data_IF_663618668116
#
_entry.id   IF_663618668116
#
_cell.length_a   1.000
_cell.length_b   1.000
_cell.length_c   1.000
_cell.angle_alpha   90.00
_cell.angle_beta   90.00
_cell.angle_gamma   90.00
#
_symmetry.space_group_name_H-M   'P 1'
#
loop_
_entity.id
_entity.type
_entity.pdbx_description
1 polymer ?
#
# COMPACT_ATOMS: atom_id res chain seq x y z
N UNK A 1 6.68 14.97 81.91
CA UNK A 1 5.74 14.68 82.87
C UNK A 1 4.07 13.80 82.69
N UNK A 2 4.54 12.53 82.81
CA UNK A 2 3.69 11.87 83.79
C UNK A 2 2.31 12.22 83.73
N UNK A 3 1.57 11.29 83.60
CA UNK A 3 1.27 9.83 84.75
C UNK A 3 -0.42 9.23 83.72
N UNK A 4 -0.02 7.81 83.50
CA UNK A 4 0.01 7.08 83.96
C UNK A 4 -1.76 7.03 84.43
N UNK A 5 -2.33 5.53 83.94
CA UNK A 5 -3.16 4.79 84.52
C UNK A 5 -4.70 3.95 83.53
N UNK A 6 -4.57 2.85 83.53
CA UNK A 6 -5.07 1.91 84.07
C UNK A 6 -6.24 1.14 83.80
N UNK A 7 -5.97 0.00 83.35
CA UNK A 7 -7.12 -0.77 83.84
C UNK A 7 -8.59 -1.30 83.76
N UNK A 8 -9.66 -1.88 83.07
CA UNK A 8 -10.09 -2.53 83.42
C UNK A 8 -10.87 -4.06 82.40
N UNK A 9 -10.43 -5.13 82.45
CA UNK A 9 -11.08 -6.24 82.23
C UNK A 9 -12.53 -6.55 82.34
N UNK A 10 -13.23 -7.48 81.33
CA UNK A 10 -14.66 -7.07 81.22
C UNK A 10 -14.90 -8.46 80.41
N UNK A 11 -15.08 -10.01 80.89
CA UNK A 11 -15.39 -11.22 80.31
C UNK A 11 -16.61 -11.26 79.05
N UNK A 12 -17.06 -11.54 78.09
CA UNK A 12 -18.00 -12.77 77.96
C UNK A 12 -18.86 -12.50 77.15
N UNK A 13 -19.89 -13.03 76.15
CA UNK A 13 -19.67 -14.54 75.80
C UNK A 13 -20.19 -14.78 74.52
N UNK A 14 -19.25 -15.86 73.91
CA UNK A 14 -18.88 -16.27 72.78
C UNK A 14 -20.38 -17.13 71.94
N UNK A 15 -21.06 -16.46 71.26
CA UNK A 15 -22.55 -16.64 69.90
C UNK A 15 -21.36 -17.32 69.04
N UNK A 16 -21.63 -18.63 68.60
CA UNK A 16 -21.39 -19.14 67.81
C UNK A 16 -21.67 -19.50 66.42
N UNK A 17 -21.90 -18.15 65.02
CA UNK A 17 -22.68 -18.24 64.12
C UNK A 17 -22.13 -19.26 63.13
N UNK A 18 -22.52 -20.34 63.33
CA UNK A 18 -22.55 -21.15 61.74
C UNK A 18 -22.72 -20.47 60.42
N UNK A 19 -22.10 -19.78 59.69
CA UNK A 19 -21.13 -19.56 58.01
C UNK A 19 -21.71 -20.33 57.24
N UNK A 20 -22.57 -21.64 57.01
CA UNK A 20 -23.01 -22.08 55.59
C UNK A 20 -22.36 -21.07 54.57
N UNK A 21 -20.91 -21.46 53.89
CA UNK A 21 -20.35 -21.49 52.77
C UNK A 21 -21.02 -21.81 51.69
N UNK A 22 -21.38 -21.44 50.39
CA UNK A 22 -22.20 -22.21 49.24
C UNK A 22 -21.03 -22.44 48.60
N UNK A 23 -20.52 -24.14 48.43
CA UNK A 23 -19.43 -24.25 47.21
C UNK A 23 -20.03 -23.81 45.91
N UNK A 24 -19.08 -22.62 45.45
CA UNK A 24 -19.33 -22.37 43.84
C UNK A 24 -18.78 -23.02 43.54
N UNK A 25 -19.42 -24.03 42.21
CA UNK A 25 -18.47 -24.73 41.58
C UNK A 25 -17.51 -24.26 40.54
N UNK A 26 -16.81 -23.38 40.70
CA UNK A 26 -15.56 -22.44 39.58
C UNK A 26 -15.76 -23.72 38.58
N UNK A 27 -16.50 -23.41 37.67
CA UNK A 27 -16.08 -23.74 36.08
C UNK A 27 -14.99 -23.19 35.89
N UNK A 28 -14.05 -24.25 35.57
CA UNK A 28 -13.09 -24.22 34.72
C UNK A 28 -13.30 -23.53 33.55
N UNK A 29 -13.19 -22.65 33.25
CA UNK A 29 -13.19 -22.02 32.02
C UNK A 29 -11.79 -22.31 31.23
N UNK A 30 -11.51 -23.07 30.21
CA UNK A 30 -10.23 -23.01 29.81
C UNK A 30 -10.08 -21.58 28.92
N UNK A 31 -9.41 -20.82 29.76
CA UNK A 31 -8.58 -19.66 28.72
C UNK A 31 -8.60 -20.43 26.89
N UNK A 32 -9.29 -19.91 26.15
CA UNK A 32 -8.98 -20.75 24.81
C UNK A 32 -7.28 -20.16 24.25
N UNK A 33 -6.39 -20.42 24.71
CA UNK A 33 -4.78 -19.96 23.86
C UNK A 33 -5.64 -19.59 22.96
N UNK A 34 -5.16 -18.09 22.64
CA UNK A 34 -5.27 -17.25 21.41
C UNK A 34 -4.90 -18.26 20.35
N UNK A 35 -5.52 -18.53 18.95
CA UNK A 35 -5.21 -18.58 17.89
C UNK A 35 -3.91 -17.95 17.41
N UNK A 36 -2.83 -18.72 16.47
CA UNK A 36 -1.67 -17.52 16.06
C UNK A 36 -2.55 -16.83 15.44
N UNK A 37 -2.24 -15.37 15.03
CA UNK A 37 -3.00 -14.78 14.38
C UNK A 37 -1.84 -14.49 12.77
N UNK A 38 -2.42 -15.09 11.95
CA UNK A 38 -2.02 -15.12 10.33
C UNK A 38 -1.64 -13.85 10.44
N UNK A 39 -0.34 -13.81 9.92
CA UNK A 39 0.57 -12.60 9.34
C UNK A 39 0.32 -12.02 7.77
N UNK A 40 -0.06 -11.01 7.56
CA UNK A 40 -0.53 -10.06 6.90
C UNK A 40 0.68 -10.51 5.65
N UNK A 41 0.00 -10.26 4.73
CA UNK A 41 1.02 -10.39 3.08
C UNK A 41 1.42 -11.56 2.57
N UNK A 42 0.73 -12.60 2.85
CA UNK A 42 1.11 -14.13 2.42
C UNK A 42 0.30 -14.42 1.69
N UNK A 43 0.99 -14.97 0.28
CA UNK A 43 0.16 -15.16 -0.90
C UNK A 43 -0.68 -16.27 -0.83
N UNK A 44 -1.52 -15.90 -1.25
CA UNK A 44 -2.33 -17.17 -1.54
C UNK A 44 -2.58 -18.45 -2.35
N UNK A 45 -2.91 -19.09 -2.12
CA UNK A 45 -2.76 -20.06 -3.55
C UNK A 45 -4.45 -20.56 -3.82
N UNK A 46 -4.76 -19.58 -4.76
CA UNK A 46 -6.22 -19.55 -4.97
C UNK A 46 -6.91 -18.36 -5.62
N UNK A 47 -8.20 -18.30 -5.76
CA UNK A 47 -9.08 -17.20 -5.76
C UNK A 47 -8.60 -16.19 -5.18
N UNK A 48 -8.52 -15.01 -5.92
CA UNK A 48 -7.96 -13.62 -4.79
C UNK A 48 -9.36 -13.02 -4.72
N UNK A 49 -10.58 -12.96 -5.26
CA UNK A 49 -11.65 -11.90 -5.47
C UNK A 49 -12.98 -13.75 -5.04
N UNK A 50 -13.63 -13.07 -4.45
CA UNK A 50 -15.17 -13.87 -4.68
C UNK A 50 -16.35 -12.67 -5.23
N UNK A 51 -17.30 -13.13 -5.96
CA UNK A 51 -18.25 -12.54 -6.41
C UNK A 51 -19.28 -12.35 -5.78
N UNK A 52 -20.02 -11.40 -4.89
CA UNK A 52 -20.84 -11.42 -4.44
C UNK A 52 -22.09 -11.92 -4.99
N UNK A 53 -22.99 -12.88 -4.25
CA UNK A 53 -24.45 -13.25 -5.05
C UNK A 53 -25.11 -12.72 -4.62
N UNK A 54 -26.61 -13.20 -4.71
CA UNK A 54 -27.92 -12.76 -4.26
C UNK A 54 -28.06 -12.67 -2.98
N UNK A 55 -27.51 -13.51 -2.27
CA UNK A 55 -27.76 -13.66 -0.56
C UNK A 55 -26.35 -13.20 -0.24
N UNK A 56 -25.41 -12.70 -0.48
CA UNK A 56 -24.38 -12.07 0.15
C UNK A 56 -24.67 -10.62 0.76
N UNK A 57 -24.34 -10.32 1.76
CA UNK A 57 -24.26 -8.62 2.21
C UNK A 57 -23.50 -8.03 1.34
N UNK A 58 -24.50 -6.58 0.76
CA UNK A 58 -23.41 -5.89 -0.29
C UNK A 58 -23.14 -4.98 -0.18
N UNK A 59 -21.80 -3.68 -0.07
CA UNK A 59 -21.45 -3.05 0.63
C UNK A 59 -22.71 -1.82 -0.02
N UNK A 60 -22.64 -0.73 1.24
CA UNK A 60 -23.27 0.42 1.20
C UNK A 60 -22.60 1.45 0.19
N UNK A 61 -22.98 2.13 -1.05
CA UNK A 61 -22.12 3.17 -1.69
C UNK A 61 -22.07 4.80 -1.09
N UNK A 62 -22.99 4.48 -0.20
CA UNK A 62 -23.75 6.20 0.47
C UNK A 62 -22.71 6.76 0.78
N UNK A 63 -21.40 6.47 1.19
CA UNK A 63 -20.79 7.56 2.17
C UNK A 63 -19.33 7.70 1.13
N UNK A 64 -19.33 6.75 -0.26
CA UNK A 64 -18.78 6.83 -1.57
C UNK A 64 -18.88 7.67 -2.51
N UNK A 65 -20.41 7.87 -2.78
CA UNK A 65 -20.73 8.86 -3.43
C UNK A 65 -20.51 9.77 -2.56
N UNK A 66 -21.00 10.32 -1.90
CA UNK A 66 -21.20 11.89 -0.82
C UNK A 66 -20.08 12.20 -1.13
N UNK A 67 -18.86 11.33 -1.12
CA UNK A 67 -17.73 11.79 -0.51
C UNK A 67 -16.76 11.91 -1.92
N UNK A 68 -17.49 12.19 -3.16
CA UNK A 68 -17.15 11.93 -4.34
C UNK A 68 -16.60 13.27 -4.73
N UNK A 69 -15.81 13.83 -5.40
CA UNK A 69 -15.36 14.70 -5.74
C UNK A 69 -14.10 15.02 -7.60
N UNK A 70 -13.41 15.49 -7.21
CA UNK A 70 -12.13 16.39 -8.57
C UNK A 70 -11.30 15.26 -8.32
N UNK A 71 -10.78 14.55 -7.25
CA UNK A 71 -9.78 13.39 -7.50
C UNK A 71 -10.24 12.37 -7.63
N UNK A 72 -11.29 12.26 -7.18
CA UNK A 72 -11.88 10.63 -8.51
C UNK A 72 -12.32 11.03 -9.55
N UNK A 73 -12.78 12.06 -10.50
CA UNK A 73 -12.96 12.50 -11.72
C UNK A 73 -11.43 12.55 -12.55
N UNK A 74 -10.32 13.13 -11.88
CA UNK A 74 -8.83 12.96 -12.17
C UNK A 74 -8.70 11.66 -12.49
N UNK A 75 -8.38 11.20 -11.43
CA UNK A 75 -8.53 8.88 -11.55
C UNK A 75 -8.85 8.39 -12.12
N UNK A 76 -10.06 8.26 -12.73
CA UNK A 76 -11.35 7.88 -13.95
C UNK A 76 -10.34 8.52 -15.16
N UNK A 77 -10.32 9.40 -15.53
CA UNK A 77 -9.41 10.15 -16.24
C UNK A 77 -8.06 9.12 -16.84
N UNK A 78 -7.19 9.26 -15.77
CA UNK A 78 -6.31 8.69 -15.55
C UNK A 78 -6.19 6.97 -16.40
N UNK A 79 -7.24 6.25 -15.73
CA UNK A 79 -6.83 5.18 -15.94
C UNK A 79 -7.75 4.85 -17.38
N UNK A 80 -8.53 5.83 -17.67
CA UNK A 80 -9.32 5.79 -19.17
C UNK A 80 -8.25 5.55 -19.96
N UNK A 81 -7.29 6.94 -19.82
CA UNK A 81 -6.18 7.19 -20.46
C UNK A 81 -4.84 5.99 -20.75
N UNK A 82 -5.05 5.10 -19.32
CA UNK A 82 -4.46 4.32 -19.94
C UNK A 82 -4.68 2.59 -20.51
N UNK A 83 -6.00 2.89 -20.65
CA UNK A 83 -6.85 1.91 -21.07
C UNK A 83 -6.47 2.07 -22.63
N UNK A 84 -6.60 3.73 -23.64
CA UNK A 84 -6.49 4.10 -24.75
C UNK A 84 -4.99 3.70 -25.30
N UNK A 85 -4.39 3.28 -24.33
CA UNK A 85 -2.79 2.43 -24.80
C UNK A 85 -2.46 1.04 -25.11
N UNK A 86 -2.58 0.72 -26.27
CA UNK A 86 -2.89 -0.39 -27.16
C UNK A 86 -1.93 -1.24 -26.05
N UNK A 87 -0.81 -1.12 -25.37
CA UNK A 87 0.17 -2.05 -24.21
C UNK A 87 -1.23 -2.47 -22.84
N UNK A 88 -2.32 -1.91 -22.71
CA UNK A 88 -3.06 -2.08 -21.46
C UNK A 88 -3.41 -3.54 -22.05
N UNK A 89 -4.06 -3.78 -23.41
CA UNK A 89 -4.23 -5.04 -23.24
C UNK A 89 -3.81 -6.32 -22.90
N UNK A 90 -2.27 -6.67 -23.01
CA UNK A 90 -1.39 -7.60 -22.88
C UNK A 90 -1.36 -7.97 -20.98
N UNK A 91 -2.51 -7.59 -20.25
CA UNK A 91 -2.88 -7.34 -18.85
C UNK A 91 -4.19 -8.19 -19.03
N UNK A 92 -4.59 -8.35 -19.53
CA UNK A 92 -6.21 -9.30 -19.90
C UNK A 92 -5.88 -10.62 -21.02
N UNK A 93 -7.06 -11.27 -20.64
CA UNK A 93 -7.52 -11.33 -19.21
C UNK A 93 -7.40 -11.60 -18.07
N UNK A 94 -7.89 -11.15 -17.13
CA UNK A 94 -6.99 -11.26 -15.62
C UNK A 94 -7.89 -11.87 -15.19
N UNK A 95 -6.82 -13.09 -14.18
CA UNK A 95 -7.22 -14.13 -13.63
C UNK A 95 -7.58 -13.86 -12.05
N UNK A 96 -8.11 -14.91 -11.95
CA UNK A 96 -8.67 -14.64 -10.32
C UNK A 96 -7.69 -15.27 -9.17
N UNK A 97 -6.80 -14.64 -9.21
CA UNK A 97 -5.43 -14.63 -8.24
C UNK A 97 -5.00 -16.02 -9.21
N UNK A 98 -4.51 -16.90 -8.43
CA UNK A 98 -3.76 -18.44 -9.56
C UNK A 98 -4.48 -19.42 -10.02
N UNK A 99 -6.00 -18.99 -9.82
CA UNK A 99 -6.69 -20.09 -10.87
C UNK A 99 -7.04 -19.87 -12.29
N UNK A 100 -7.53 -20.79 -12.50
CA UNK A 100 -7.86 -20.38 -14.24
C UNK A 100 -9.25 -19.59 -14.89
N UNK A 101 -10.20 -19.02 -13.47
CA UNK A 101 -10.93 -18.27 -13.78
C UNK A 101 -10.77 -16.93 -14.68
N UNK A 102 -10.93 -15.94 -15.49
CA UNK A 102 -10.93 -15.01 -15.53
C UNK A 102 -12.10 -14.18 -14.63
N UNK A 103 -11.86 -12.90 -14.03
CA UNK A 103 -12.10 -12.01 -13.25
C UNK A 103 -12.76 -10.97 -14.15
N UNK A 104 -11.85 -10.48 -15.08
CA UNK A 104 -12.26 -9.29 -16.45
C UNK A 104 -11.74 -9.78 -17.44
N UNK A 105 -12.63 -9.81 -19.04
CA UNK A 105 -11.92 -9.29 -19.83
C UNK A 105 -11.17 -7.30 -19.92
N UNK A 106 -10.56 -7.30 -21.57
CA UNK A 106 -10.01 -5.51 -20.94
C UNK A 106 -11.33 -4.92 -21.88
N UNK A 107 -12.31 -5.65 -22.38
CA UNK A 107 -13.28 -5.00 -22.91
C UNK A 107 -14.36 -4.31 -21.93
N UNK A 108 -14.32 -5.53 -20.78
CA UNK A 108 -15.17 -5.49 -19.65
C UNK A 108 -14.90 -4.05 -18.33
N UNK A 109 -13.14 -4.01 -18.56
CA UNK A 109 -12.31 -3.55 -17.53
C UNK A 109 -12.18 -2.11 -18.52
N UNK A 110 -12.16 -2.05 -19.31
CA UNK A 110 -12.39 -0.51 -20.10
C UNK A 110 -13.49 0.42 -20.17
N UNK A 111 -14.26 -0.19 -20.56
CA UNK A 111 -15.79 -0.41 -20.36
C UNK A 111 -16.39 0.14 -19.01
N UNK A 112 -16.01 -0.98 -18.38
CA UNK A 112 -16.61 -0.03 -16.62
C UNK A 112 -16.18 1.08 -16.17
N UNK A 113 -14.68 0.88 -16.20
CA UNK A 113 -14.63 2.15 -16.22
C UNK A 113 -15.47 3.97 -16.68
N UNK A 114 -15.84 3.71 -18.02
CA UNK A 114 -16.43 4.47 -18.46
C UNK A 114 -18.03 4.28 -18.14
N UNK A 115 -18.49 3.02 -17.84
CA UNK A 115 -20.04 3.03 -17.01
C UNK A 115 -19.94 3.76 -15.70
N UNK A 116 -19.10 3.53 -15.34
CA UNK A 116 -18.93 3.82 -14.06
C UNK A 116 -19.17 5.57 -13.54
N UNK A 117 -17.98 6.25 -14.53
CA UNK A 117 -18.32 7.53 -14.79
C UNK A 117 -19.20 8.35 -15.26
N UNK A 118 -19.83 7.36 -16.25
CA UNK A 118 -21.36 7.80 -16.57
C UNK A 118 -22.41 7.81 -15.42
N UNK A 119 -22.49 6.73 -14.55
CA UNK A 119 -23.53 6.55 -14.10
C UNK A 119 -23.62 7.19 -12.87
N UNK A 120 -21.99 7.52 -12.19
CA UNK A 120 -21.99 8.51 -11.28
C UNK A 120 -21.97 9.79 -11.66
N UNK A 121 -21.82 10.37 -12.99
CA UNK A 121 -22.75 11.46 -13.60
C UNK A 121 -23.95 11.79 -13.69
N UNK A 122 -24.83 11.08 -13.97
CA UNK A 122 -26.32 11.34 -14.19
C UNK A 122 -27.01 10.31 -13.16
N UNK A 123 -26.17 9.95 -11.68
CA UNK A 123 -27.22 9.47 -10.94
C UNK A 123 -27.65 10.92 -9.75
N UNK A 124 -28.50 10.87 -9.48
CA UNK A 124 -29.58 11.73 -8.83
C UNK A 124 -29.10 11.94 -7.34
N UNK A 125 -28.90 10.38 -6.74
CA UNK A 125 -28.83 10.25 -5.50
C UNK A 125 -27.97 9.07 -5.12
N UNK A 126 -27.67 8.86 -3.72
CA UNK A 126 -26.51 7.59 -3.18
C UNK A 126 -27.77 5.91 -4.12
N UNK A 127 -28.82 6.12 -3.23
CA UNK A 127 -30.09 4.94 -3.81
C UNK A 127 -29.79 4.69 -5.41
N UNK A 128 -30.07 5.53 -5.94
CA UNK A 128 -30.13 6.00 -7.52
C UNK A 128 -28.71 5.08 -7.94
N UNK A 129 -27.76 5.59 -7.46
CA UNK A 129 -26.22 5.40 -7.84
C UNK A 129 -26.78 3.84 -7.66
N UNK A 130 -26.35 3.52 -6.60
CA UNK A 130 -26.68 1.85 -5.91
C UNK A 130 -27.45 0.84 -6.79
N UNK A 131 -28.19 1.80 -7.27
CA UNK A 131 -29.53 0.63 -7.92
C UNK A 131 -29.11 0.67 -9.56
N UNK A 132 -28.36 1.33 -10.17
CA UNK A 132 -27.66 1.58 -11.37
C UNK A 132 -26.20 0.66 -11.25
N UNK A 133 -25.36 0.69 -10.10
CA UNK A 133 -23.74 -0.13 -10.30
C UNK A 133 -24.89 -1.53 -10.07
N UNK A 134 -25.60 -1.73 -9.33
CA UNK A 134 -25.61 -3.33 -9.16
C UNK A 134 -26.77 -4.04 -10.24
N UNK A 135 -27.31 -3.07 -11.41
CA UNK A 135 -27.45 -3.39 -12.25
C UNK A 135 -27.25 -4.05 -13.44
N UNK A 136 -25.61 -3.02 -13.59
CA UNK A 136 -24.75 -3.44 -14.60
C UNK A 136 -23.36 -3.72 -14.09
N UNK A 137 -23.36 -3.84 -12.91
CA UNK A 137 -21.59 -4.64 -12.73
C UNK A 137 -22.50 -5.61 -11.42
N UNK A 138 -20.69 -6.87 -11.57
CA UNK A 138 -21.03 -7.55 -10.56
C UNK A 138 -19.75 -7.02 -9.87
N UNK A 139 -20.42 -7.14 -8.18
CA UNK A 139 -19.31 -6.99 -7.09
C UNK A 139 -18.32 -8.24 -6.78
N UNK A 140 -17.58 -7.56 -7.14
CA UNK A 140 -16.14 -8.70 -6.25
C UNK A 140 -15.83 -8.35 -5.09
N UNK A 141 -15.21 -9.12 -4.00
CA UNK A 141 -14.86 -9.00 -3.09
C UNK A 141 -13.44 -9.48 -2.81
N UNK A 142 -12.49 -9.01 -1.83
CA UNK A 142 -11.40 -9.36 -2.05
C UNK A 142 -11.40 -10.53 -0.80
N UNK A 143 -10.55 -11.88 -1.14
CA UNK A 143 -10.91 -13.16 -0.36
C UNK A 143 -10.49 -12.84 1.11
N UNK A 144 -9.11 -11.79 1.42
CA UNK A 144 -8.92 -11.36 2.75
C UNK A 144 -7.36 -12.12 3.25
N UNK A 145 -6.98 -12.26 4.49
CA UNK A 145 -5.87 -12.50 4.79
C UNK A 145 -5.74 -14.09 5.03
N UNK A 146 -6.74 -14.50 5.08
CA UNK A 146 -6.65 -16.63 4.87
C UNK A 146 -7.49 -17.29 3.80
N UNK A 147 -7.61 -15.97 2.69
CA UNK A 147 -8.72 -16.77 1.79
C UNK A 147 -10.08 -16.55 1.97
N UNK A 148 -10.94 -16.32 3.11
CA UNK A 148 -11.90 -16.76 3.88
C UNK A 148 -12.42 -15.22 4.52
N UNK A 149 -11.88 -14.77 5.34
CA UNK A 149 -12.26 -13.08 6.68
C UNK A 149 -12.55 -12.71 5.80
N UNK A 150 -12.24 -12.09 4.23
CA UNK A 150 -12.56 -11.10 3.60
C UNK A 150 -12.22 -9.45 4.07
N UNK A 151 -11.00 -9.00 5.13
CA UNK A 151 -10.11 -8.83 5.91
C UNK A 151 -9.15 -8.31 4.86
N UNK A 152 -8.46 -6.51 4.39
CA UNK A 152 -7.13 -6.43 3.83
C UNK A 152 -6.83 -5.41 4.45
N UNK A 153 -5.78 -5.20 5.00
CA UNK A 153 -4.94 -4.31 5.39
C UNK A 153 -4.59 -3.02 4.80
N UNK A 154 -5.43 -2.00 4.96
CA UNK A 154 -4.76 -1.08 4.25
C UNK A 154 -3.73 -0.15 4.64
N UNK A 155 -2.56 0.00 4.52
CA UNK A 155 -1.01 0.84 4.36
C UNK A 155 -1.05 2.09 3.46
N UNK A 156 -0.67 3.09 3.98
CA UNK A 156 -0.68 4.44 3.31
C UNK A 156 0.87 4.29 2.24
N UNK A 157 0.65 5.30 1.10
CA UNK A 157 1.84 5.57 0.62
C UNK A 157 1.61 6.52 -0.16
N UNK A 158 3.11 7.56 -0.45
CA UNK A 158 3.18 9.25 -0.63
C UNK A 158 3.94 9.64 -1.73
N UNK A 159 4.32 10.41 -2.27
CA UNK A 159 5.31 10.74 -3.10
C UNK A 159 6.07 11.88 -2.43
N UNK A 160 7.71 11.48 -2.15
CA UNK A 160 8.17 12.07 -1.50
C UNK A 160 8.51 13.72 -2.14
N UNK A 161 9.02 14.12 -1.62
CA UNK A 161 9.81 15.44 -1.52
C UNK A 161 11.16 15.80 -1.33
N UNK A 162 12.29 15.75 -1.66
CA UNK A 162 13.61 16.21 -1.24
C UNK A 162 14.37 17.25 -2.59
N UNK A 163 15.45 17.64 -1.13
CA UNK A 163 16.29 18.70 -2.20
C UNK A 163 17.46 17.96 -2.56
N UNK A 164 18.35 17.81 -3.97
CA UNK A 164 19.20 17.61 -4.25
C UNK A 164 19.95 18.23 -5.01
N UNK A 165 20.95 17.58 -5.75
CA UNK A 165 22.37 17.89 -6.86
C UNK A 165 22.70 17.08 -7.77
N UNK A 166 22.69 17.71 -9.47
CA UNK A 166 22.95 16.85 -10.04
C UNK A 166 24.64 16.29 -9.86
N UNK A 167 25.11 16.83 -8.84
CA UNK A 167 26.58 17.10 -9.43
C UNK A 167 26.89 16.88 -7.67
N UNK A 168 27.78 16.12 -7.40
CA UNK A 168 28.17 15.36 -5.91
C UNK A 168 29.17 17.17 -5.10
N UNK A 169 28.69 17.28 -4.33
CA UNK A 169 28.97 18.87 -3.81
C UNK A 169 28.43 19.12 -2.35
N UNK A 170 29.32 19.67 -1.22
CA UNK A 170 28.63 19.89 -0.01
C UNK A 170 27.81 18.86 0.43
N UNK A 171 26.75 19.14 0.99
CA UNK A 171 26.18 18.32 1.56
C UNK A 171 25.43 16.98 0.99
N UNK A 172 25.34 17.10 -0.79
CA UNK A 172 24.93 16.14 -1.54
C UNK A 172 25.65 15.28 -1.63
N UNK A 173 25.64 13.91 -1.03
CA UNK A 173 26.69 12.91 -1.12
C UNK A 173 25.92 11.68 -1.45
N UNK A 174 25.22 11.52 -1.53
CA UNK A 174 24.14 10.17 -1.49
C UNK A 174 23.51 9.76 -2.64
N UNK A 175 23.76 9.06 -3.92
CA UNK A 175 23.39 9.33 -5.08
C UNK A 175 21.90 8.09 -5.39
N UNK A 176 20.88 8.50 -6.19
CA UNK A 176 20.32 7.98 -7.09
C UNK A 176 20.76 7.38 -8.38
N UNK A 177 20.91 6.22 -8.39
CA UNK A 177 21.48 5.75 -10.08
C UNK A 177 20.73 5.39 -10.96
N UNK A 178 21.10 5.00 -12.43
CA UNK A 178 20.11 5.17 -13.43
C UNK A 178 20.54 3.74 -13.63
N UNK A 179 19.19 3.11 -14.52
CA UNK A 179 19.57 1.46 -14.74
C UNK A 179 20.19 1.58 -15.38
N UNK A 180 20.78 0.28 -14.84
CA UNK A 180 22.36 -0.20 -15.82
C UNK A 180 21.68 -1.21 -17.26
N UNK A 181 22.45 -0.91 -18.07
CA UNK A 181 22.12 -1.70 -19.69
C UNK A 181 21.98 -2.77 -19.05
N UNK A 182 22.89 -3.82 -18.31
CA UNK A 182 22.85 -4.80 -18.43
C UNK A 182 22.05 -5.83 -17.31
N UNK A 183 21.14 -4.68 -16.43
CA UNK A 183 19.56 -5.18 -15.93
C UNK A 183 18.77 -5.55 -17.04
N UNK A 184 18.76 -7.27 -16.63
CA UNK A 184 17.41 -7.54 -17.11
C UNK A 184 15.68 -7.64 -16.72
N UNK A 185 15.03 -7.45 -17.50
CA UNK A 185 13.72 -7.43 -16.69
C UNK A 185 12.67 -8.11 -17.74
N UNK A 186 11.78 -8.90 -17.15
CA UNK A 186 10.40 -9.56 -18.46
C UNK A 186 10.41 -8.01 -19.07
N UNK A 187 10.05 -8.07 -20.31
CA UNK A 187 9.53 -7.14 -21.03
C UNK A 187 7.73 -6.99 -21.29
N UNK A 188 6.71 -8.02 -20.53
CA UNK A 188 5.28 -7.50 -20.41
C UNK A 188 5.43 -7.26 -19.14
N UNK A 189 5.81 -7.96 -17.94
CA UNK A 189 5.45 -7.59 -16.33
C UNK A 189 6.49 -6.61 -16.30
N UNK A 190 7.73 -6.24 -16.05
CA UNK A 190 8.41 -5.83 -15.57
C UNK A 190 9.46 -6.05 -14.26
N UNK A 191 8.96 -7.66 -14.66
CA UNK A 191 10.06 -8.83 -13.31
C UNK A 191 11.31 -8.68 -13.41
N UNK A 192 12.22 -8.34 -12.41
CA UNK A 192 13.55 -8.05 -12.55
C UNK A 192 13.73 -9.96 -12.34
N UNK A 193 14.76 -10.33 -13.17
CA UNK A 193 15.33 -11.31 -13.96
C UNK A 193 17.05 -11.52 -13.78
N UNK A 194 17.49 -10.77 -13.47
CA UNK A 194 19.08 -10.21 -12.59
C UNK A 194 19.58 -9.13 -13.74
N UNK A 195 20.90 -10.04 -14.18
CA UNK A 195 21.62 -9.09 -14.37
C UNK A 195 22.27 -10.53 -16.00
N UNK A 196 22.63 -9.30 -17.11
CA UNK A 196 23.43 -9.87 -17.97
C UNK A 196 24.69 -10.38 -17.97
N UNK A 197 25.80 -11.08 -18.31
CA UNK A 197 27.07 -11.38 -18.40
C UNK A 197 27.51 -10.88 -19.68
N UNK A 198 28.69 -10.58 -20.11
CA UNK A 198 29.36 -10.36 -21.33
C UNK A 198 29.26 -12.28 -22.22
N UNK A 199 28.91 -13.13 -22.03
CA UNK A 199 28.94 -14.40 -22.60
C UNK A 199 26.92 -14.66 -22.96
N UNK A 200 26.65 -13.66 -22.65
CA UNK A 200 24.89 -13.34 -22.91
C UNK A 200 23.90 -14.06 -21.57
N UNK A 201 24.67 -14.60 -20.67
CA UNK A 201 23.84 -15.36 -19.48
C UNK A 201 23.58 -13.98 -18.30
N UNK A 202 22.35 -14.75 -17.48
CA UNK A 202 21.74 -14.44 -16.99
C UNK A 202 22.08 -14.80 -15.47
N UNK A 203 22.61 -14.03 -14.60
CA UNK A 203 22.70 -14.27 -13.44
C UNK A 203 21.72 -13.15 -12.83
N UNK A 204 21.84 -13.44 -10.50
CA UNK A 204 21.24 -13.12 -10.39
C UNK A 204 21.85 -11.35 -9.61
N UNK A 205 21.18 -10.53 -9.78
CA UNK A 205 22.03 -8.82 -9.59
C UNK A 205 22.73 -9.15 -8.20
N UNK A 206 24.07 -8.35 -8.09
CA UNK A 206 24.26 -8.04 -6.69
C UNK A 206 23.33 -6.96 -5.54
N UNK A 207 23.44 -7.31 -4.83
CA UNK A 207 22.68 -6.68 -3.43
C UNK A 207 23.23 -5.55 -3.14
N UNK A 208 22.27 -4.72 -2.29
CA UNK A 208 22.72 -3.31 -1.94
C UNK A 208 23.81 -2.91 -1.80
N UNK A 209 23.91 -3.84 -0.17
CA UNK A 209 25.71 -4.04 0.68
C UNK A 209 26.16 -3.75 -0.59
N UNK A 210 26.41 -5.16 -1.38
CA UNK A 210 27.43 -5.38 -2.42
C UNK A 210 27.84 -3.74 -3.69
N UNK A 211 27.01 -3.33 -3.97
CA UNK A 211 26.33 -2.66 -4.52
C UNK A 211 27.08 -1.42 -4.19
N UNK A 212 26.63 -0.77 -2.84
CA UNK A 212 27.33 0.16 -1.93
C UNK A 212 28.91 0.03 -1.66
N UNK A 213 29.53 -1.10 -1.62
CA UNK A 213 30.62 -1.08 -1.88
C UNK A 213 31.72 -1.19 -2.64
N UNK A 214 30.99 -1.81 -4.10
CA UNK A 214 31.64 -2.12 -5.09
C UNK A 214 32.35 -0.84 -5.91
N UNK A 215 31.45 -0.05 -6.15
CA UNK A 215 31.33 0.84 -6.61
C UNK A 215 31.46 1.03 -8.10
N UNK A 216 31.06 -0.16 -8.41
CA UNK A 216 30.23 -0.80 -10.08
C UNK A 216 28.92 0.03 -10.88
N UNK A 217 28.41 0.80 -9.49
CA UNK A 217 27.28 1.87 -10.20
C UNK A 217 27.95 3.59 -10.28
N UNK A 218 29.39 3.78 -10.40
CA UNK A 218 30.20 4.56 -10.45
C UNK A 218 29.93 5.09 -12.17
N UNK A 219 29.63 6.38 -12.12
CA UNK A 219 29.04 6.90 -13.35
C UNK A 219 27.81 6.83 -14.04
N UNK A 220 26.82 5.65 -13.26
CA UNK A 220 25.51 5.95 -13.09
C UNK A 220 24.42 6.64 -12.11
N UNK A 221 25.39 7.87 -11.61
CA UNK A 221 24.75 8.78 -10.46
C UNK A 221 23.81 9.34 -11.73
N UNK A 222 22.34 9.35 -10.88
CA UNK A 222 21.37 10.25 -11.63
C UNK A 222 21.46 11.64 -10.83
N UNK A 223 21.50 11.64 -9.61
CA UNK A 223 20.87 12.99 -8.63
C UNK A 223 22.01 12.64 -7.70
N UNK A 224 22.02 13.26 -6.56
CA UNK A 224 22.70 13.53 -5.05
C UNK A 224 21.48 13.90 -4.13
N UNK A 225 21.87 13.39 -3.06
CA UNK A 225 20.74 13.49 -1.94
C UNK A 225 21.11 13.62 -0.70
N UNK A 226 20.59 14.46 0.66
CA UNK A 226 21.68 14.86 1.57
C UNK A 226 21.93 14.16 2.49
N UNK A 227 21.14 12.93 2.31
CA UNK A 227 21.45 11.58 3.13
C UNK A 227 20.82 10.02 2.85
N UNK A 228 21.34 9.01 3.08
CA UNK A 228 21.59 7.93 2.93
C UNK A 228 19.73 7.49 2.80
N UNK A 229 19.45 7.73 3.93
CA UNK A 229 18.09 7.58 4.18
C UNK A 229 17.35 8.35 3.62
N UNK A 230 17.79 9.58 2.66
CA UNK A 230 16.09 9.84 1.66
C UNK A 230 16.53 9.44 0.39
N UNK A 231 18.00 8.82 0.25
CA UNK A 231 18.01 7.74 -1.04
C UNK A 231 17.02 6.54 -0.92
N UNK A 232 17.57 6.13 0.42
CA UNK A 232 16.69 4.69 0.77
C UNK A 232 14.81 4.86 0.81
N UNK A 233 14.39 5.81 0.51
CA UNK A 233 13.03 6.32 1.28
C UNK A 233 12.24 6.39 -0.25
N UNK A 234 13.72 7.42 -1.16
CA UNK A 234 13.07 7.21 -2.95
C UNK A 234 12.64 6.30 -3.33
N UNK A 235 14.25 5.04 -2.74
CA UNK A 235 13.98 3.75 -3.46
C UNK A 235 12.82 2.57 -3.35
N UNK A 236 12.48 2.94 -1.93
CA UNK A 236 11.11 2.32 -1.29
C UNK A 236 9.85 2.58 -1.99
N UNK A 237 9.79 4.47 -2.08
CA UNK A 237 8.19 4.62 -2.82
C UNK A 237 8.64 4.72 -4.87
N UNK A 238 9.53 4.39 -4.95
CA UNK A 238 9.77 4.54 -6.23
C UNK A 238 9.69 5.59 -7.83
N UNK A 239 9.17 6.77 -6.69
CA UNK A 239 9.14 7.96 -7.57
C UNK A 239 9.96 9.32 -6.27
N UNK A 240 10.20 10.31 -6.75
CA UNK A 240 9.57 11.78 -6.16
C UNK A 240 10.22 12.99 -6.75
N UNK A 241 9.85 13.99 -6.53
CA UNK A 241 10.65 15.20 -6.79
C UNK A 241 11.38 16.17 -6.06
N UNK A 242 12.47 16.49 -7.05
CA UNK A 242 13.70 16.30 -6.12
C UNK A 242 14.05 18.07 -6.29
N UNK A 243 13.92 18.78 -5.67
CA UNK A 243 14.02 20.74 -5.72
C UNK A 243 15.56 20.81 -6.01
N UNK A 244 16.23 20.93 -6.96
CA UNK A 244 17.89 21.50 -7.22
C UNK A 244 18.01 22.53 -6.88
N UNK A 245 19.25 23.04 -6.32
CA UNK A 245 19.78 24.29 -5.74
C UNK A 245 19.47 25.48 -6.39
N UNK A 246 18.99 25.82 -7.99
CA UNK A 246 18.28 26.78 -8.33
C UNK A 246 17.32 27.31 -8.38
N UNK A 247 16.39 26.02 -7.83
CA UNK A 247 14.61 26.13 -7.62
C UNK A 247 14.07 25.34 -8.61
N UNK A 248 14.75 25.01 -9.33
CA UNK A 248 14.03 23.79 -10.35
C UNK A 248 14.01 22.46 -9.50
N UNK A 249 12.96 21.84 -10.39
CA UNK A 249 12.62 20.15 -10.11
C UNK A 249 13.19 19.45 -11.27
N UNK A 250 13.48 18.61 -10.12
CA UNK A 250 13.50 17.19 -11.48
C UNK A 250 13.17 16.08 -10.89
N UNK A 251 12.04 15.46 -11.71
CA UNK A 251 11.03 13.85 -11.68
C UNK A 251 12.08 13.33 -11.94
N UNK A 252 12.01 11.96 -10.45
CA UNK A 252 12.75 11.00 -10.80
C UNK A 252 11.53 9.62 -10.77
N UNK A 253 11.52 8.51 -11.54
CA UNK A 253 10.49 7.88 -11.33
C UNK A 253 11.52 6.35 -11.94
N UNK A 254 10.56 5.16 -11.22
CA UNK A 254 10.84 4.32 -11.46
C UNK A 254 11.76 3.98 -12.96
N UNK A 255 12.76 2.88 -13.14
CA UNK A 255 13.50 2.24 -13.86
C UNK A 255 13.90 0.91 -14.11
N UNK A 256 13.41 -0.12 -13.47
CA UNK A 256 13.84 -1.30 -12.60
C UNK A 256 14.43 -1.09 -11.44
N UNK A 257 14.44 -2.45 -11.19
CA UNK A 257 15.43 -3.23 -9.53
C UNK A 257 16.13 -4.38 -10.15
N UNK A 258 16.99 -4.77 -8.93
CA UNK A 258 17.41 -5.95 -8.71
C UNK A 258 16.72 -7.60 -8.65
N UNK A 259 17.06 -8.73 -8.90
CA UNK A 259 16.15 -9.59 -8.77
C UNK A 259 16.38 -9.92 -7.45
N UNK A 260 16.66 -9.07 -6.26
CA UNK A 260 16.95 -9.20 -4.89
C UNK A 260 15.40 -9.57 -3.92
N UNK A 261 15.49 -9.80 -2.99
CA UNK A 261 14.31 -9.85 -2.35
C UNK A 261 14.37 -8.54 -1.22
N UNK A 262 12.85 -7.73 -0.90
CA UNK A 262 12.97 -7.06 -0.47
C UNK A 262 12.70 -7.14 1.66
N UNK A 263 12.94 -6.58 2.04
CA UNK A 263 12.95 -6.50 3.46
C UNK A 263 13.02 -5.02 3.79
N UNK A 264 11.78 -4.52 4.48
CA UNK A 264 11.49 -3.71 4.99
C UNK A 264 12.39 -3.10 6.45
N UNK A 265 12.53 -1.85 6.03
CA UNK A 265 13.78 -1.23 7.26
C UNK A 265 13.48 -0.82 8.62
N UNK A 266 11.62 -0.98 8.62
CA UNK A 266 10.87 -1.02 9.92
C UNK A 266 11.14 -2.10 10.03
N UNK A 267 11.17 -3.34 9.87
CA UNK A 267 10.99 -4.32 10.56
C UNK A 267 12.62 -4.88 10.74
N UNK A 268 13.37 -4.83 9.96
CA UNK A 268 14.71 -4.09 10.57
C UNK A 268 15.00 -3.88 12.06
N UNK A 269 14.34 -2.91 11.92
CA UNK A 269 14.47 -1.89 13.12
C UNK A 269 13.91 -2.20 14.57
N UNK A 270 12.77 -3.05 14.18
CA UNK A 270 12.22 -3.79 15.28
C UNK A 270 12.86 -4.98 15.85
N UNK A 271 13.66 -5.91 14.79
CA UNK A 271 13.99 -7.02 14.93
C UNK A 271 15.60 -6.51 15.92
N UNK A 272 15.56 -5.79 15.07
CA UNK A 272 17.35 -5.23 16.34
C UNK A 272 16.99 -4.76 17.50
N UNK A 273 15.78 -3.92 17.87
CA UNK A 273 15.33 -3.88 18.97
C UNK A 273 15.49 -2.15 19.37
N UNK A 274 15.89 -1.72 17.98
CA UNK A 274 16.18 0.01 17.71
C UNK A 274 14.49 0.82 17.86
N UNK A 275 13.15 -0.08 17.89
CA UNK A 275 11.97 0.45 17.61
C UNK A 275 11.04 -0.23 17.98
N UNK A 276 10.24 -0.05 18.67
CA UNK A 276 8.85 -1.34 18.76
C UNK A 276 8.00 -0.95 17.85
N UNK A 277 7.23 -2.19 17.77
CA UNK A 277 6.22 -2.13 16.68
C UNK A 277 4.89 -0.81 17.05
N UNK A 278 4.32 -0.31 18.03
CA UNK A 278 3.84 0.41 18.48
C UNK A 278 4.00 1.90 18.33
N UNK A 279 5.30 2.15 17.79
CA UNK A 279 6.07 3.87 17.82
C UNK A 279 6.64 3.48 16.48
N UNK A 280 6.58 2.44 15.48
CA UNK A 280 7.66 2.35 14.19
C UNK A 280 6.49 3.39 13.63
N UNK A 281 7.27 4.14 12.60
CA UNK A 281 6.70 5.49 11.60
C UNK A 281 8.05 5.94 11.15
N UNK A 282 7.82 6.45 9.89
CA UNK A 282 8.90 7.29 9.50
C UNK A 282 9.43 8.19 10.01
N UNK A 283 8.72 9.18 10.98
CA UNK A 283 9.74 10.20 12.07
C UNK A 283 10.70 9.79 12.81
N UNK A 284 10.17 8.29 13.81
CA UNK A 284 10.94 7.28 14.40
C UNK A 284 12.24 6.89 13.87
N UNK A 285 12.08 6.50 12.42
CA UNK A 285 13.15 5.69 11.40
C UNK A 285 14.09 7.30 11.03
N UNK A 286 13.45 8.61 11.19
CA UNK A 286 14.36 9.64 11.16
C UNK A 286 14.91 10.17 12.13
N UNK A 287 14.32 10.07 13.41
CA UNK A 287 14.90 10.22 14.50
C UNK A 287 16.15 9.36 14.82
N UNK A 288 15.92 8.31 14.95
CA UNK A 288 16.89 7.01 15.09
C UNK A 288 17.80 7.35 14.13
N UNK A 289 17.62 7.55 12.85
CA UNK A 289 18.86 7.59 11.89
C UNK A 289 20.00 8.76 12.38
N UNK A 290 19.17 10.07 12.87
CA UNK A 290 20.02 11.22 12.80
C UNK A 290 20.80 11.48 13.98
N UNK A 291 19.91 10.05 15.10
CA UNK A 291 20.92 9.51 16.46
C UNK A 291 22.03 8.90 16.08
N UNK A 292 21.74 8.02 15.26
CA UNK A 292 22.66 6.92 14.66
C UNK A 292 23.27 6.31 13.62
N UNK A 293 23.16 7.36 12.40
CA UNK A 293 23.43 6.79 10.59
C UNK A 293 23.68 5.71 10.35
N UNK A 294 24.84 5.29 11.10
CA UNK A 294 25.64 4.01 10.55
C UNK A 294 24.99 2.96 11.39
N UNK A 295 24.32 2.52 12.25
CA UNK A 295 23.85 1.69 12.87
C UNK A 295 22.45 1.42 11.61
N UNK A 296 21.71 2.70 11.47
CA UNK A 296 20.29 2.72 10.36
C UNK A 296 20.99 2.28 8.88
N UNK A 297 22.28 2.44 9.20
CA UNK A 297 22.64 2.06 7.49
C UNK A 297 22.84 0.79 7.53
N UNK A 298 23.48 -0.12 8.30
CA UNK A 298 23.62 -1.13 8.00
C UNK A 298 22.13 -2.41 8.23
N UNK A 299 21.40 -1.71 8.77
CA UNK A 299 20.30 -2.03 8.65
C UNK A 299 19.25 -2.20 7.46
N UNK A 300 19.56 -0.76 6.50
CA UNK A 300 18.94 -0.79 5.11
C UNK A 300 19.75 -1.86 4.24
N UNK A 301 21.12 -2.36 4.83
CA UNK A 301 22.12 -3.45 3.80
C UNK A 301 20.84 -4.66 4.13
N UNK A 302 19.70 -5.07 4.89
CA UNK A 302 19.17 -6.10 5.21
C UNK A 302 17.99 -6.45 4.07
N UNK A 303 18.11 -5.12 3.22
CA UNK A 303 17.06 -4.93 2.18
C UNK A 303 18.19 -5.23 1.03
N UNK A 304 18.04 -6.79 0.69
CA UNK A 304 18.77 -7.00 -0.62
C UNK A 304 18.63 -6.17 -2.18
N UNK A 305 17.63 -6.19 -2.21
CA UNK A 305 16.53 -5.08 -3.46
C UNK A 305 16.98 -4.06 -3.52
N UNK A 306 17.72 -3.58 -4.54
CA UNK A 306 17.99 -1.96 -5.31
C UNK A 306 17.19 -1.17 -6.61
N UNK A 307 16.91 -0.39 -6.06
CA UNK A 307 15.94 0.66 -7.75
C UNK A 307 17.02 0.85 -7.79
N UNK A 308 16.86 1.76 -9.29
CA UNK A 308 17.23 2.03 -10.18
C UNK A 308 16.02 3.08 -10.88
N UNK A 309 16.47 4.27 -11.48
CA UNK A 309 15.52 5.60 -11.82
C UNK A 309 16.16 6.04 -13.15
N UNK A 310 14.79 6.96 -13.63
CA UNK A 310 15.35 7.36 -14.50
C UNK A 310 14.35 9.08 -14.28
N UNK A 311 15.57 9.87 -15.02
CA UNK A 311 14.69 11.08 -15.23
C UNK A 311 13.43 11.36 -15.93
N UNK A 312 12.11 12.36 -15.61
CA UNK A 312 11.24 12.26 -16.52
C UNK A 312 10.62 13.62 -16.45
N UNK A 313 9.80 14.21 -17.76
CA UNK A 313 9.38 15.57 -17.61
C UNK A 313 8.36 15.97 -16.92
N UNK A 314 8.32 14.99 -15.79
CA UNK A 314 7.18 14.85 -14.70
C UNK A 314 5.43 15.51 -14.98
N UNK A 315 5.24 15.28 -16.59
CA UNK A 315 3.75 15.33 -16.85
C UNK A 315 3.06 15.22 -16.30
N UNK A 316 2.95 13.31 -15.93
CA UNK A 316 2.19 12.71 -15.09
C UNK A 316 2.91 12.15 -13.48
N UNK A 317 3.54 13.05 -13.07
CA UNK A 317 4.15 13.11 -11.74
C UNK A 317 3.10 13.47 -10.63
N UNK A 318 2.49 12.56 -9.65
CA UNK A 318 3.78 11.28 -9.08
C UNK A 318 2.28 10.28 -10.38
N UNK A 319 3.84 9.60 -10.63
CA UNK A 319 3.75 8.35 -11.68
C UNK A 319 3.23 7.23 -10.65
N UNK A 320 2.28 6.04 -11.09
CA UNK A 320 1.92 5.01 -10.32
C UNK A 320 2.53 3.82 -11.87
N UNK A 321 2.16 2.45 -11.18
CA UNK A 321 3.26 1.68 -11.87
C UNK A 321 2.52 1.54 -13.28
N UNK A 322 1.20 1.75 -13.88
CA UNK A 322 0.47 2.26 -14.95
C UNK A 322 0.68 3.10 -15.53
N UNK A 323 2.15 4.05 -15.40
CA UNK A 323 2.22 4.85 -16.26
C UNK A 323 1.39 6.16 -16.10
N UNK A 324 0.68 6.30 -15.06
CA UNK A 324 -0.54 7.28 -15.19
C UNK A 324 -0.64 7.90 -13.71
N UNK A 325 -1.07 9.21 -13.70
CA UNK A 325 -0.67 9.85 -12.57
C UNK A 325 -1.75 9.26 -11.33
N UNK A 326 -0.73 9.22 -10.23
CA UNK A 326 -1.70 8.43 -8.61
C UNK A 326 -2.41 9.46 -7.95
N UNK A 327 -3.55 9.75 -7.63
CA UNK A 327 -4.50 11.06 -7.31
C UNK A 327 -4.37 10.33 -6.11
N UNK A 328 -4.79 11.42 -5.01
CA UNK A 328 -4.98 11.63 -3.47
C UNK A 328 -6.11 11.00 -3.10
N UNK A 329 -6.06 9.96 -2.10
CA UNK A 329 -7.84 9.66 -1.70
C UNK A 329 -8.58 8.75 -2.68
N UNK A 330 -7.95 8.76 -4.18
CA UNK A 330 -8.78 8.40 -5.38
C UNK A 330 -7.75 7.01 -5.93
N UNK A 331 -6.66 6.91 -5.83
CA UNK A 331 -5.46 5.75 -6.29
C UNK A 331 -5.18 4.75 -5.42
N UNK A 332 -5.53 3.31 -5.28
CA UNK A 332 -4.58 2.92 -4.39
C UNK A 332 -3.79 1.57 -5.50
N UNK A 333 -2.75 0.83 -4.82
CA UNK A 333 -1.84 -0.11 -5.61
C UNK A 333 -2.09 -1.48 -4.44
N UNK A 334 -1.86 -2.20 -5.56
CA UNK A 334 -2.28 -3.81 -5.08
C UNK A 334 -1.16 -4.91 -5.56
N UNK A 335 -1.35 -6.39 -5.41
CA UNK A 335 -0.98 -6.78 -5.93
C UNK A 335 -1.07 -7.28 -7.92
N UNK A 336 -0.60 -6.70 -8.33
CA UNK A 336 -1.36 -6.66 -10.03
C UNK A 336 -1.18 -8.12 -10.54
N UNK A 337 -0.45 -9.00 -9.99
CA UNK A 337 -0.48 -10.68 -10.17
C UNK A 337 -2.04 -11.23 -10.18
N UNK A 338 -2.84 -10.57 -9.29
CA UNK A 338 -3.84 -11.32 -8.67
C UNK A 338 -4.91 -10.02 -8.73
N UNK A 339 -5.03 -9.22 -8.82
CA UNK A 339 -5.89 -7.58 -9.21
C UNK A 339 -5.87 -7.11 -10.15
N UNK A 340 -7.33 -6.95 -11.25
CA UNK A 340 -7.03 -6.52 -12.19
C UNK A 340 -6.50 -4.70 -12.15
N UNK A 341 -5.96 -4.25 -13.14
CA UNK A 341 -5.24 -3.53 -13.43
C UNK A 341 -6.49 -2.06 -13.83
N UNK A 342 -6.00 -0.93 -13.58
CA UNK A 342 -6.88 0.43 -14.01
C UNK A 342 -8.61 0.03 -13.26
N UNK A 343 -8.86 -0.63 -12.51
CA UNK A 343 -10.54 -1.18 -12.52
C UNK A 343 -11.09 -0.23 -11.29
N UNK A 344 -12.18 0.21 -10.94
CA UNK A 344 -12.52 0.77 -10.03
C UNK A 344 -12.85 -0.22 -8.82
N UNK A 345 -12.64 0.27 -7.56
CA UNK A 345 -12.74 -0.13 -6.84
C UNK A 345 -13.76 0.76 -5.62
N UNK A 346 -14.20 0.24 -4.80
CA UNK A 346 -14.68 0.70 -2.96
C UNK A 346 -13.71 0.35 -2.06
N UNK A 347 -13.06 1.13 -1.36
CA UNK A 347 -12.43 1.14 -0.28
C UNK A 347 -13.35 1.73 0.84
N UNK A 348 -13.09 0.44 2.33
CA UNK A 348 -14.39 0.55 3.47
C UNK A 348 -12.53 0.32 3.96
N UNK A 349 -12.06 1.41 5.02
CA UNK A 349 -11.55 1.16 6.09
C UNK A 349 -11.99 2.48 7.05
N UNK A 350 -10.57 2.65 7.89
CA UNK A 350 -10.35 4.31 8.64
C UNK A 350 -9.00 4.36 8.28
N UNK A 351 -8.78 5.97 8.09
CA UNK A 351 -7.53 6.50 7.84
C UNK A 351 -7.05 7.69 9.08
N UNK A 352 -6.08 7.81 9.40
CA UNK A 352 -5.18 8.76 10.03
C UNK A 352 -5.81 10.38 9.54
N UNK A 353 -6.29 10.94 10.75
CA UNK A 353 -6.09 12.98 10.21
C UNK A 353 -5.08 13.10 10.96
N UNK A 354 -4.96 14.65 10.39
CA UNK A 354 -3.72 15.08 11.29
C UNK A 354 -4.16 15.88 13.13
N UNK A 355 -5.07 15.98 12.84
CA UNK A 355 -5.60 16.92 14.17
C UNK A 355 -6.71 16.01 15.12
N UNK A 356 -7.06 14.86 14.77
CA UNK A 356 -8.28 13.96 15.33
C UNK A 356 -8.02 12.66 15.22
N UNK A 357 -8.83 11.64 16.02
CA UNK A 357 -8.46 10.68 15.77
C UNK A 357 -8.48 9.69 14.42
N UNK A 358 -8.55 8.45 14.59
CA UNK A 358 -8.94 8.28 12.92
C UNK A 358 -10.39 7.71 12.30
N UNK A 359 -10.34 8.48 11.50
CA UNK A 359 -11.87 8.48 11.27
C UNK A 359 -12.24 7.40 9.71
N UNK A 360 -14.04 7.28 9.61
CA UNK A 360 -14.71 6.04 8.65
C UNK A 360 -13.85 6.54 7.83
N UNK A 361 -13.20 5.77 6.61
CA UNK A 361 -12.94 5.82 5.30
C UNK A 361 -14.01 5.06 4.27
N UNK A 362 -14.26 5.48 3.75
CA UNK A 362 -15.34 5.06 2.23
C UNK A 362 -14.79 5.70 0.91
N UNK A 363 -14.70 4.86 -0.31
CA UNK A 363 -14.27 6.37 -1.20
C UNK A 363 -13.96 5.37 -2.51
N UNK A 364 -14.40 5.42 -3.99
CA UNK A 364 -13.93 4.85 -4.96
C UNK A 364 -12.60 5.65 -5.38
N UNK A 365 -12.24 4.31 -5.80
CA UNK A 365 -10.85 4.52 -5.85
C UNK A 365 -10.40 3.39 -7.11
N UNK A 366 -9.24 4.17 -8.01
CA UNK A 366 -9.00 3.45 -9.14
C UNK A 366 -7.51 2.22 -9.06
N UNK A 367 -7.26 1.61 -9.47
CA UNK A 367 -6.02 0.28 -9.05
C UNK A 367 -5.35 0.85 -10.08
N UNK A 368 -3.90 1.91 -10.26
CA UNK A 368 -3.35 2.12 -10.29
C UNK A 368 -2.39 2.20 -10.39
N UNK A 369 -1.72 1.46 -9.36
CA UNK A 369 -0.26 1.19 -8.90
C UNK A 369 -0.01 -0.39 -8.04
N UNK A 370 1.14 -0.13 -7.83
CA UNK A 370 1.70 -1.74 -7.18
C UNK A 370 3.27 -1.27 -6.04
N UNK A 371 3.27 -2.19 -5.37
CA UNK A 371 4.41 -1.89 -4.43
C UNK A 371 5.06 -2.94 -4.45
N UNK A 372 6.22 -3.50 -4.31
CA UNK A 372 7.34 -4.56 -3.89
C UNK A 372 6.82 -5.24 -2.43
N UNK A 373 5.94 -4.51 -1.95
CA UNK A 373 5.34 -5.16 -0.28
C UNK A 373 4.51 -5.62 -0.78
N UNK A 374 3.16 -5.35 -1.74
CA UNK A 374 1.81 -5.83 -1.88
C UNK A 374 1.82 -7.26 -2.51
N UNK A 375 1.82 -8.50 -1.94
CA UNK A 375 1.87 -9.47 -2.30
C UNK A 375 1.03 -10.30 -2.39
N UNK A 376 -0.12 -9.95 -1.94
CA UNK A 376 -0.81 -10.88 -1.52
C UNK A 376 -2.85 -10.26 -1.36
N UNK A 377 -3.66 -10.82 -1.53
CA UNK A 377 -5.31 -10.18 -1.16
C UNK A 377 -5.44 -9.52 -0.52
N UNK A 378 -4.79 -9.72 0.70
CA UNK A 378 -5.19 -9.06 2.12
C UNK A 378 -4.45 -8.04 1.92
N UNK A 379 -3.83 -7.17 1.22
CA UNK A 379 -2.95 -6.14 0.92
C UNK A 379 -3.72 -5.05 0.41
N UNK A 380 -3.63 -3.58 0.55
CA UNK A 380 -3.59 -2.56 -0.81
C UNK A 380 -3.24 -1.51 -0.02
N UNK A 381 -2.30 -0.51 -0.83
CA UNK A 381 -2.07 0.78 -0.27
C UNK A 381 -2.64 1.91 -1.08
N UNK A 382 -2.91 2.89 0.16
CA UNK A 382 -3.65 4.36 -0.14
C UNK A 382 -2.87 5.20 -0.66
N UNK A 383 -3.01 5.97 -1.84
CA UNK A 383 -2.58 7.13 -2.16
C UNK A 383 -2.47 8.20 -1.60
N UNK A 384 -1.86 8.94 -0.66
CA UNK A 384 -1.99 9.58 1.00
C UNK A 384 -1.42 11.20 0.14
N UNK A 385 -1.02 10.94 -1.40
CA UNK A 385 -0.60 12.60 -2.08
C UNK A 385 0.63 13.15 -1.63
N UNK A 386 1.23 13.95 -1.55
CA UNK A 386 2.59 14.26 -1.71
C UNK A 386 3.07 15.40 -0.70
N UNK A 387 4.31 15.18 -0.70
CA UNK A 387 5.42 15.93 0.50
C UNK A 387 4.75 15.72 1.92
N UNK A 388 5.20 16.67 2.95
CA UNK A 388 5.10 16.30 4.60
C UNK A 388 4.16 15.27 5.01
N UNK A 389 3.41 16.59 4.51
CA UNK A 389 1.65 16.36 5.84
C UNK A 389 1.38 14.58 4.76
N UNK A 390 1.40 14.12 3.63
CA UNK A 390 0.94 13.00 3.17
C UNK A 390 1.86 11.88 3.71
N UNK A 391 3.12 12.40 3.89
CA UNK A 391 4.01 10.99 4.48
C UNK A 391 3.34 10.94 5.89
N UNK A 392 2.54 11.81 6.84
CA UNK A 392 2.31 11.46 8.34
C UNK A 392 1.34 10.88 8.16
N UNK A 393 0.62 10.99 7.30
CA UNK A 393 -1.08 10.38 6.90
C UNK A 393 -0.46 8.68 6.08
N UNK A 394 0.77 8.99 5.65
CA UNK A 394 0.60 7.64 4.89
C UNK A 394 1.49 6.71 5.93
N UNK A 395 1.77 7.45 7.19
CA UNK A 395 2.95 6.54 8.64
C UNK A 395 1.94 6.00 9.26
N UNK A 396 0.93 6.97 9.56
CA UNK A 396 -0.44 6.46 10.25
C UNK A 396 -1.30 5.54 10.34
N UNK A 397 -1.68 5.24 8.35
CA UNK A 397 -2.29 4.31 7.87
C UNK A 397 -1.66 3.09 7.78
N UNK A 398 -2.74 1.90 9.10
CA UNK A 398 -2.44 1.07 9.07
C UNK A 398 -3.52 0.08 9.67
N UNK A 399 -4.61 0.37 8.67
CA UNK A 399 -6.11 -0.17 9.31
C UNK A 399 -6.87 -1.21 8.78
N UNK A 400 -7.41 -2.44 8.83
CA UNK A 400 -7.94 -3.44 8.26
C UNK A 400 -9.31 -3.06 7.77
N UNK A 401 -9.91 -3.54 6.77
CA UNK A 401 -10.83 -3.18 5.93
C UNK A 401 -11.63 -4.17 5.12
N UNK A 402 -12.23 -3.54 4.02
CA UNK A 402 -12.78 -4.46 2.66
C UNK A 402 -12.64 -3.70 1.54
N UNK A 403 -12.08 -4.51 0.82
CA UNK A 403 -11.73 -3.79 -0.60
C UNK A 403 -13.26 -4.98 -1.80
N UNK A 404 -13.81 -4.16 -2.68
CA UNK A 404 -14.36 -4.20 -3.07
C UNK A 404 -13.88 -4.29 -5.06
N UNK A 405 -14.12 -4.73 -5.57
CA UNK A 405 -14.06 -4.44 -7.55
C UNK A 405 -15.39 -4.00 -8.25
N UNK A 406 -15.74 -3.24 -9.45
CA UNK A 406 -16.43 -3.28 -9.22
C UNK A 406 -16.53 -3.55 -11.28
N UNK A 407 -16.71 -5.11 -11.50
CA UNK A 407 -16.56 -5.50 -12.44
C UNK A 407 -17.47 -5.27 -13.50
N UNK A 408 -17.58 -4.50 -14.89
CA UNK A 408 -18.86 -4.78 -15.66
C UNK A 408 -19.57 -6.06 -15.99
N UNK A 409 -20.41 -6.33 -16.37
CA UNK A 409 -21.38 -7.44 -16.61
C UNK A 409 -20.98 -7.76 -18.07
N UNK A 410 -20.76 -8.71 -18.57
CA UNK A 410 -19.98 -8.75 -20.06
C UNK A 410 -21.08 -8.08 -21.04
N UNK A 411 -22.39 -8.64 -20.55
CA UNK A 411 -23.61 -8.15 -21.86
C UNK A 411 -23.84 -6.33 -21.82
N UNK A 412 -22.85 -6.12 -20.92
CA UNK A 412 -23.04 -3.96 -20.96
C UNK A 412 -21.64 -3.61 -21.65
N UNK A 413 -20.44 -4.43 -21.81
CA UNK A 413 -19.41 -3.91 -22.29
C UNK A 413 -19.66 -2.90 -23.50
N UNK A 414 -20.43 -3.60 -24.47
CA UNK A 414 -20.94 -2.98 -25.85
C UNK A 414 -21.31 -1.86 -25.88
N UNK A 415 -22.32 -1.06 -24.76
CA UNK A 415 -23.02 -0.37 -24.41
C UNK A 415 -21.91 1.07 -24.02
N UNK A 416 -20.83 0.60 -23.53
CA UNK A 416 -20.08 2.28 -22.73
C UNK A 416 -18.64 1.98 -23.40
N UNK A 417 -18.58 2.14 -25.08
CA UNK A 417 -17.35 2.10 -25.67
C UNK A 417 -16.27 2.67 -25.24
N UNK A 418 -14.78 2.72 -25.19
CA UNK A 418 -13.92 3.38 -24.68
C UNK A 418 -13.76 4.68 -25.69
N UNK A 419 -13.70 6.04 -25.23
CA UNK A 419 -13.74 7.26 -25.81
C UNK A 419 -12.55 7.49 -27.13
N UNK A 420 -12.90 7.54 -28.01
CA UNK A 420 -11.62 7.38 -28.89
C UNK A 420 -10.55 8.10 -28.46
N UNK A 421 -9.04 8.95 -28.76
CA UNK A 421 -8.12 9.71 -28.05
C UNK A 421 -8.70 11.11 -28.84
N UNK A 422 -8.80 11.85 -27.98
CA UNK A 422 -9.02 13.16 -28.37
C UNK A 422 -10.62 13.67 -27.83
N UNK A 423 -11.24 13.20 -27.03
CA UNK A 423 -12.85 13.83 -26.77
C UNK A 423 -12.96 13.73 -25.36
#
# INVERSE_FOLDING_TARGET
MIVRSARRRGLAPVLALCTVLPLGLAGCQKEKTPEPEIPWGLPIDGPALVKLGPGDPKPSFAAAFSARGRNLDESLAQSLSWFQKPSSKQFFPQKNGTTAENVATWEQASAGVVAFRQILAESSSATDFQTRIEQVFDIWQSVGKDGTDRQVLFTGYYSPEFKGSRTRSGRFQHPLHRRPADLVTDPVTGEPKGRRLADGSVVSYATRGELARSGELAGAELVWLESSLDAYIIQVNGSARITMPDGSNMFVGYAGKTDRPYFGLGRSMVDAGLLTEDRLSLASIRSAYRKDPAAVEALMERNESYVFFTEYDGSNWPAGSLGVRVTEGASIATDKKIFPRGGVTLVNTRTPTISRGPENFSRFMLDQDTGGAITAADRADLYMGIGATAEILAGGQYFPGSLYYLILKPEYASQYPLPANGR
#
